data_IF_010226761639
#
_entry.id   IF_010226761639
#
_cell.length_a   1.000
_cell.length_b   1.000
_cell.length_c   1.000
_cell.angle_alpha   90.00
_cell.angle_beta   90.00
_cell.angle_gamma   90.00
#
_symmetry.space_group_name_H-M   'P 1'
#
loop_
_entity.id
_entity.type
_entity.pdbx_description
1 polymer ?
#
# COMPACT_ATOMS: atom_id res chain seq x y z
N UNK A 1 -61.49 -81.92 -6.46
CA UNK A 1 -60.19 -81.07 -5.60
C UNK A 1 -59.16 -80.55 -6.69
N UNK A 2 -59.15 -79.36 -6.66
CA UNK A 2 -58.03 -78.75 -7.65
C UNK A 2 -56.94 -78.33 -6.74
N UNK A 3 -55.99 -78.97 -7.02
CA UNK A 3 -55.17 -77.87 -8.11
C UNK A 3 -53.62 -76.99 -7.20
N UNK A 4 -53.00 -77.89 -6.20
CA UNK A 4 -51.62 -77.48 -5.30
C UNK A 4 -51.02 -76.81 -6.74
N UNK A 5 -50.56 -75.36 -6.34
CA UNK A 5 -49.41 -74.59 -6.72
C UNK A 5 -48.96 -73.92 -5.98
N UNK A 6 -47.36 -73.55 -5.91
CA UNK A 6 -46.49 -71.87 -5.77
C UNK A 6 -46.40 -71.90 -4.48
N UNK A 7 -45.42 -71.85 -3.53
CA UNK A 7 -44.18 -70.89 -2.84
C UNK A 7 -43.08 -71.73 -2.73
N UNK A 8 -42.18 -71.27 -3.93
CA UNK A 8 -41.20 -71.24 -3.65
C UNK A 8 -40.23 -69.94 -4.79
N UNK A 9 -39.72 -69.57 -3.47
CA UNK A 9 -39.33 -68.37 -3.91
C UNK A 9 -39.52 -66.71 -3.75
N UNK A 10 -38.57 -66.92 -2.03
CA UNK A 10 -38.93 -65.45 -1.83
C UNK A 10 -37.48 -65.02 -0.55
N UNK A 11 -36.91 -65.78 0.03
CA UNK A 11 -35.83 -65.75 0.53
C UNK A 11 -34.23 -65.65 0.64
N UNK A 12 -34.39 -65.48 -0.53
CA UNK A 12 -32.63 -65.27 -1.46
C UNK A 12 -32.81 -63.78 -1.75
N UNK A 13 -34.01 -63.06 -1.89
CA UNK A 13 -34.05 -61.72 -2.13
C UNK A 13 -33.34 -61.00 -0.70
N UNK A 14 -33.82 -61.38 0.09
CA UNK A 14 -33.34 -60.56 1.53
C UNK A 14 -32.03 -60.26 1.89
N UNK A 15 -31.61 -61.82 1.07
CA UNK A 15 -30.33 -61.82 2.31
C UNK A 15 -28.63 -61.04 1.08
N UNK A 16 -29.15 -60.92 0.13
CA UNK A 16 -28.74 -60.48 -0.67
C UNK A 16 -28.55 -58.65 -0.98
N UNK A 17 -30.12 -58.16 -0.56
CA UNK A 17 -30.05 -56.46 -0.23
C UNK A 17 -29.57 -56.61 1.13
N UNK A 18 -29.51 -57.12 2.41
CA UNK A 18 -29.03 -57.26 3.16
C UNK A 18 -27.13 -56.99 3.36
N UNK A 19 -26.60 -57.95 2.57
CA UNK A 19 -25.71 -58.09 2.26
C UNK A 19 -24.26 -56.68 1.57
N UNK A 20 -25.27 -56.32 0.51
CA UNK A 20 -24.76 -55.23 -0.13
C UNK A 20 -24.77 -53.55 0.69
N UNK A 21 -26.05 -53.42 1.16
CA UNK A 21 -26.34 -52.47 2.22
C UNK A 21 -24.99 -52.80 3.71
N UNK A 22 -24.80 -53.90 4.01
CA UNK A 22 -23.31 -53.94 5.37
C UNK A 22 -21.89 -53.38 4.05
N UNK A 23 -21.99 -53.96 2.68
CA UNK A 23 -21.15 -53.89 1.91
C UNK A 23 -20.96 -52.30 1.91
N UNK A 24 -21.62 -51.50 1.61
CA UNK A 24 -21.82 -50.35 1.38
C UNK A 24 -21.26 -49.42 2.54
N UNK A 25 -22.05 -49.72 3.78
CA UNK A 25 -21.72 -49.44 4.89
C UNK A 25 -20.73 -49.41 5.35
N UNK A 26 -19.25 -50.47 5.23
CA UNK A 26 -18.10 -51.12 5.09
C UNK A 26 -17.41 -49.76 4.05
N UNK A 27 -17.57 -49.88 3.22
CA UNK A 27 -17.18 -49.09 1.94
C UNK A 27 -17.01 -47.65 2.44
N UNK A 28 -18.28 -46.88 2.83
CA UNK A 28 -17.94 -45.74 3.18
C UNK A 28 -17.38 -45.57 4.54
N UNK A 29 -17.81 -46.07 5.47
CA UNK A 29 -16.26 -46.17 6.57
C UNK A 29 -14.98 -46.41 6.25
N UNK A 30 -14.74 -46.90 5.77
CA UNK A 30 -13.29 -46.89 4.97
C UNK A 30 -12.76 -45.82 4.23
N UNK A 31 -13.38 -45.02 3.54
CA UNK A 31 -13.13 -43.95 2.69
C UNK A 31 -12.95 -42.70 3.42
N UNK A 32 -14.00 -42.73 4.75
CA UNK A 32 -14.55 -41.65 5.42
C UNK A 32 -12.64 -41.48 6.41
N UNK A 33 -12.49 -42.76 6.77
CA UNK A 33 -11.08 -43.05 7.32
C UNK A 33 -10.13 -42.09 6.79
N UNK A 34 -9.97 -42.74 5.40
CA UNK A 34 -8.87 -42.33 4.61
C UNK A 34 -8.71 -40.64 4.25
N UNK A 35 -10.52 -40.60 3.90
CA UNK A 35 -10.57 -38.70 3.62
C UNK A 35 -9.54 -38.18 4.99
N UNK A 36 -10.33 -38.86 6.33
CA UNK A 36 -9.49 -38.22 7.50
C UNK A 36 -7.95 -38.02 7.74
N UNK A 37 -7.72 -39.07 7.35
CA UNK A 37 -6.02 -39.49 7.61
C UNK A 37 -4.96 -38.58 6.24
N UNK A 38 -5.97 -38.19 5.43
CA UNK A 38 -5.37 -37.29 4.44
C UNK A 38 -5.41 -36.07 4.69
N UNK A 39 -6.87 -35.73 5.38
CA UNK A 39 -7.11 -34.35 6.02
C UNK A 39 -5.92 -34.17 6.75
N UNK A 40 -5.21 -34.43 7.97
CA UNK A 40 -4.37 -34.41 8.80
C UNK A 40 -2.92 -34.22 7.58
N UNK A 41 -2.24 -34.94 6.75
CA UNK A 41 -1.50 -34.52 6.28
C UNK A 41 -1.65 -33.15 5.19
N UNK A 42 -2.76 -32.93 4.67
CA UNK A 42 -3.20 -31.65 4.34
C UNK A 42 -3.12 -30.36 5.30
N UNK A 43 -3.39 -30.52 6.80
CA UNK A 43 -3.36 -29.86 7.42
C UNK A 43 -2.06 -29.05 7.68
N UNK A 44 -1.07 -29.91 7.73
CA UNK A 44 0.36 -29.81 7.43
C UNK A 44 1.23 -28.71 6.16
N UNK A 45 0.63 -29.15 5.12
CA UNK A 45 0.94 -28.52 4.15
C UNK A 45 0.26 -27.24 3.97
N UNK A 46 -1.48 -26.93 4.60
CA UNK A 46 -1.82 -25.94 4.95
C UNK A 46 -0.76 -25.07 5.76
N UNK A 47 -0.47 -25.63 7.03
CA UNK A 47 0.76 -24.92 7.61
C UNK A 47 1.65 -24.27 6.97
N UNK A 48 2.46 -24.73 6.12
CA UNK A 48 3.79 -24.21 5.54
C UNK A 48 3.17 -23.02 4.10
N UNK A 49 1.97 -23.27 3.63
CA UNK A 49 1.74 -22.59 2.74
C UNK A 49 1.09 -21.23 3.44
N UNK A 50 0.20 -21.58 4.56
CA UNK A 50 0.19 -19.51 5.58
C UNK A 50 1.48 -19.02 5.52
N UNK A 51 2.91 -19.99 6.20
CA UNK A 51 3.53 -19.15 6.89
C UNK A 51 4.64 -18.72 5.53
N UNK A 52 4.56 -19.28 4.20
CA UNK A 52 4.89 -18.69 3.02
C UNK A 52 4.36 -17.70 2.34
N UNK A 53 3.13 -17.70 2.72
CA UNK A 53 2.01 -16.72 1.78
C UNK A 53 2.32 -15.28 2.53
N UNK A 54 2.52 -15.32 4.19
CA UNK A 54 2.34 -14.09 5.11
C UNK A 54 3.83 -13.88 5.14
N UNK A 55 5.03 -14.65 4.76
CA UNK A 55 5.98 -14.33 4.23
C UNK A 55 6.46 -13.36 3.01
N UNK A 56 5.71 -13.62 1.79
CA UNK A 56 5.77 -13.42 0.51
C UNK A 56 5.04 -11.84 0.69
N UNK A 57 3.40 -11.84 1.56
CA UNK A 57 2.72 -10.80 1.82
C UNK A 57 4.00 -9.39 2.34
N UNK A 58 4.34 -10.19 3.44
CA UNK A 58 5.55 -9.13 3.84
C UNK A 58 6.74 -8.73 3.59
N UNK A 59 7.60 -9.65 2.61
CA UNK A 59 8.44 -9.36 1.39
C UNK A 59 7.59 -8.11 0.55
N UNK A 60 6.82 -8.16 0.19
CA UNK A 60 5.67 -7.56 -0.86
C UNK A 60 5.59 -5.83 -0.02
N UNK A 61 5.46 -5.98 1.14
CA UNK A 61 5.72 -4.90 2.11
C UNK A 61 6.58 -4.23 2.04
N UNK A 62 8.15 -4.67 1.92
CA UNK A 62 9.27 -3.94 1.98
C UNK A 62 9.90 -4.13 0.80
N UNK A 63 9.97 -5.42 -0.26
CA UNK A 63 10.68 -4.93 -1.34
C UNK A 63 9.92 -4.34 -2.50
N UNK A 64 10.86 -3.40 -2.62
CA UNK A 64 10.04 -2.84 -4.25
C UNK A 64 9.08 -3.97 -5.56
N UNK A 65 8.10 -3.24 -5.66
CA UNK A 65 6.58 -4.28 -6.82
C UNK A 65 7.49 -5.29 -7.74
N UNK A 66 8.07 -5.83 -7.69
CA UNK A 66 9.34 -6.77 -8.54
C UNK A 66 7.22 -7.55 -9.07
N UNK A 67 7.27 -8.20 -9.96
CA UNK A 67 6.04 -8.59 -10.39
C UNK A 67 6.30 -9.86 -9.82
N UNK A 68 7.69 -10.75 -9.70
CA UNK A 68 8.09 -12.31 -9.37
C UNK A 68 7.40 -12.23 -7.35
N UNK A 69 7.81 -11.64 -6.27
CA UNK A 69 7.37 -11.83 -5.28
C UNK A 69 5.83 -11.45 -5.69
N UNK A 70 5.30 -10.60 -6.44
CA UNK A 70 3.64 -10.59 -6.04
C UNK A 70 2.95 -11.52 -6.80
N UNK A 71 3.29 -12.21 -8.01
CA UNK A 71 2.90 -13.29 -8.65
C UNK A 71 3.23 -14.88 -7.70
N UNK A 72 4.23 -14.80 -6.82
CA UNK A 72 4.53 -15.94 -6.10
C UNK A 72 3.11 -15.82 -4.81
N UNK A 73 3.04 -14.41 -3.81
CA UNK A 73 2.05 -14.20 -3.28
C UNK A 73 0.68 -14.66 -3.63
N UNK A 74 0.40 -14.01 -4.94
CA UNK A 74 -1.18 -14.12 -4.92
C UNK A 74 -1.39 -15.98 -5.22
N UNK A 75 -0.04 -16.73 -6.10
CA UNK A 75 -0.60 -18.44 -6.10
C UNK A 75 -0.27 -18.91 -4.98
N UNK A 76 0.28 -18.12 -3.88
CA UNK A 76 0.18 -19.25 -2.41
C UNK A 76 -0.94 -18.54 -1.74
N UNK A 77 -1.34 -17.52 -1.76
CA UNK A 77 -2.86 -17.67 -1.15
C UNK A 77 -3.93 -17.70 -1.78
N UNK A 78 -4.04 -18.24 -2.94
CA UNK A 78 -5.06 -18.65 -4.03
C UNK A 78 -4.78 -20.50 -3.41
N UNK A 79 -3.52 -21.14 -3.16
CA UNK A 79 -3.45 -22.50 -2.67
C UNK A 79 -3.91 -22.69 -1.33
N UNK A 80 -3.51 -21.42 -0.53
CA UNK A 80 -4.01 -21.18 0.77
C UNK A 80 -5.51 -21.77 0.59
N UNK A 81 -6.27 -20.84 0.13
CA UNK A 81 -7.49 -20.79 0.34
C UNK A 81 -8.00 -22.04 -0.19
N UNK A 82 -7.95 -22.80 -1.35
CA UNK A 82 -7.92 -24.05 -1.31
C UNK A 82 -7.84 -25.25 -0.27
N UNK A 83 -7.02 -25.00 0.09
CA UNK A 83 -6.56 -26.26 1.29
C UNK A 83 -7.57 -25.96 2.47
N UNK A 84 -7.44 -24.87 2.74
CA UNK A 84 -8.48 -24.39 3.84
C UNK A 84 -10.03 -24.75 3.44
N UNK A 85 -10.17 -24.71 2.41
CA UNK A 85 -11.46 -25.09 1.66
C UNK A 85 -12.41 -26.51 1.98
N UNK A 86 -10.78 -27.14 1.81
CA UNK A 86 -10.79 -28.67 1.67
C UNK A 86 -10.97 -29.00 3.59
N UNK A 87 -9.91 -28.77 4.15
CA UNK A 87 -10.10 -29.01 5.44
C UNK A 87 -11.06 -28.18 6.23
N UNK A 88 -11.97 -27.27 5.75
CA UNK A 88 -13.09 -26.75 6.65
C UNK A 88 -14.55 -28.12 6.02
N UNK A 89 -14.44 -28.35 4.66
CA UNK A 89 -15.22 -29.20 4.30
C UNK A 89 -14.77 -30.69 4.98
N UNK A 90 -13.96 -31.30 4.87
CA UNK A 90 -13.66 -32.50 5.92
C UNK A 90 -14.05 -32.40 7.57
N UNK A 91 -13.64 -31.26 8.03
CA UNK A 91 -14.16 -31.36 9.49
C UNK A 91 -15.78 -31.31 9.73
N UNK A 92 -16.16 -30.14 9.02
CA UNK A 92 -17.71 -30.31 9.30
C UNK A 92 -18.35 -31.17 8.58
N UNK A 93 -18.62 -31.45 7.24
CA UNK A 93 -19.31 -32.38 6.46
C UNK A 93 -18.73 -33.97 6.87
N UNK A 94 -17.66 -34.32 7.30
CA UNK A 94 -16.81 -35.79 7.22
C UNK A 94 -16.91 -36.29 8.40
N UNK A 95 -16.22 -35.12 9.95
CA UNK A 95 -16.32 -35.41 11.10
C UNK A 95 -17.60 -35.40 11.54
N UNK A 96 -18.59 -34.61 11.15
CA UNK A 96 -20.01 -34.31 11.75
C UNK A 96 -19.90 -34.15 13.10
N UNK A 97 -19.16 -33.10 13.60
CA UNK A 97 -19.30 -32.59 14.75
C UNK A 97 -20.78 -31.43 15.20
N UNK A 98 -21.10 -32.54 16.27
CA UNK A 98 -22.26 -31.28 17.33
C UNK A 98 -21.80 -30.10 18.07
N UNK A 99 -22.14 -29.36 17.37
CA UNK A 99 -21.82 -27.94 17.82
C UNK A 99 -22.81 -27.48 19.55
N UNK A 100 -23.94 -28.20 19.03
CA UNK A 100 -24.98 -27.62 20.66
C UNK A 100 -24.09 -28.49 21.43
N UNK A 101 -23.84 -29.63 21.56
CA UNK A 101 -23.45 -30.66 22.49
C UNK A 101 -22.14 -29.95 22.80
N UNK A 102 -21.22 -29.36 21.81
CA UNK A 102 -19.77 -28.82 22.50
C UNK A 102 -20.03 -27.45 23.13
N UNK A 103 -21.19 -26.71 23.24
CA UNK A 103 -21.48 -25.43 23.52
C UNK A 103 -21.83 -25.98 25.23
N UNK A 104 -23.23 -26.73 25.06
CA UNK A 104 -23.51 -26.99 26.37
C UNK A 104 -22.67 -27.70 27.40
N UNK A 105 -21.44 -28.33 26.85
CA UNK A 105 -20.58 -28.46 27.81
C UNK A 105 -19.63 -27.71 28.65
N UNK A 106 -19.45 -26.37 27.96
CA UNK A 106 -18.69 -25.67 28.34
C UNK A 106 -19.55 -25.20 29.60
N UNK A 107 -20.62 -24.43 29.16
CA UNK A 107 -21.25 -23.77 30.39
C UNK A 107 -21.60 -24.62 31.88
N UNK A 108 -21.56 -25.63 31.69
CA UNK A 108 -22.76 -26.38 32.61
C UNK A 108 -21.23 -27.35 33.54
N UNK A 109 -20.23 -27.61 32.83
CA UNK A 109 -19.43 -28.57 33.56
C UNK A 109 -17.82 -28.11 33.74
N UNK A 110 -17.69 -28.45 35.04
CA UNK A 110 -15.55 -28.41 34.91
C UNK A 110 -15.01 -28.46 34.10
N UNK A 111 -14.38 -27.45 33.22
CA UNK A 111 -13.47 -28.09 31.76
C UNK A 111 -12.26 -28.69 31.85
N UNK A 112 -12.44 -30.68 31.40
CA UNK A 112 -11.09 -31.08 31.84
C UNK A 112 -10.24 -30.48 30.53
N UNK A 113 -8.81 -30.47 30.85
CA UNK A 113 -7.82 -29.49 30.08
C UNK A 113 -7.70 -30.31 28.46
N UNK A 114 -8.15 -31.43 28.06
CA UNK A 114 -8.78 -31.93 27.13
C UNK A 114 -9.41 -30.77 25.99
N UNK A 115 -10.82 -30.97 26.74
CA UNK A 115 -12.04 -30.01 26.35
C UNK A 115 -11.93 -28.87 26.47
N UNK A 116 -10.91 -27.94 26.94
CA UNK A 116 -10.43 -26.40 26.70
C UNK A 116 -9.52 -26.47 25.43
N UNK A 117 -8.52 -27.48 25.46
CA UNK A 117 -7.90 -27.47 24.08
C UNK A 117 -8.38 -27.62 22.75
N UNK A 118 -9.59 -28.35 23.36
CA UNK A 118 -10.74 -28.60 22.03
C UNK A 118 -11.37 -27.72 21.79
N UNK A 119 -11.38 -26.38 22.79
CA UNK A 119 -12.73 -25.21 22.63
C UNK A 119 -11.50 -23.83 22.14
N UNK A 120 -10.27 -24.34 22.53
CA UNK A 120 -9.22 -23.06 21.66
C UNK A 120 -9.52 -23.55 20.42
N UNK A 121 -9.08 -24.84 20.09
CA UNK A 121 -8.83 -24.83 18.46
C UNK A 121 -10.48 -24.61 17.27
N UNK A 122 -11.30 -24.98 18.03
CA UNK A 122 -12.69 -24.46 17.66
C UNK A 122 -12.89 -22.98 17.52
N UNK A 123 -12.94 -22.33 18.49
CA UNK A 123 -12.83 -20.76 18.63
C UNK A 123 -11.75 -19.57 17.53
N UNK A 124 -10.66 -20.61 17.94
CA UNK A 124 -9.11 -20.04 16.92
C UNK A 124 -9.68 -20.64 15.29
N UNK A 125 -10.63 -21.71 15.03
CA UNK A 125 -10.61 -21.95 13.54
C UNK A 125 -11.83 -20.67 13.07
N UNK A 126 -12.51 -20.92 13.42
CA UNK A 126 -13.85 -19.58 13.38
C UNK A 126 -13.21 -18.28 13.42
N UNK A 127 -12.60 -17.69 13.98
CA UNK A 127 -11.92 -16.55 13.73
C UNK A 127 -10.48 -16.67 12.47
N UNK A 128 -9.86 -17.85 12.42
CA UNK A 128 -9.04 -17.86 10.95
C UNK A 128 -9.87 -18.36 9.74
N UNK A 129 -11.55 -18.97 9.92
CA UNK A 129 -11.97 -18.12 8.76
C UNK A 129 -12.57 -16.88 8.54
N UNK A 130 -13.18 -16.26 9.49
CA UNK A 130 -13.86 -15.06 9.09
C UNK A 130 -12.58 -14.37 8.83
N UNK A 131 -11.37 -13.92 9.27
CA UNK A 131 -10.43 -13.02 8.85
C UNK A 131 -9.70 -13.49 7.50
N UNK A 132 -9.63 -14.78 7.83
CA UNK A 132 -8.94 -14.97 6.15
C UNK A 132 -9.70 -14.89 4.96
N UNK A 133 -11.06 -15.05 5.10
CA UNK A 133 -12.39 -14.59 4.12
C UNK A 133 -11.89 -13.09 4.22
N UNK A 134 -12.24 -12.12 5.06
CA UNK A 134 -11.25 -10.97 4.92
C UNK A 134 -10.05 -10.71 3.81
N UNK A 135 -8.58 -11.56 4.74
CA UNK A 135 -7.84 -11.02 4.04
C UNK A 135 -8.03 -11.72 2.19
N UNK A 136 -8.41 -12.61 2.09
CA UNK A 136 -8.90 -13.25 0.76
C UNK A 136 -9.60 -11.93 -0.10
N UNK A 137 -10.31 -11.27 0.39
CA UNK A 137 -11.24 -10.10 -0.07
C UNK A 137 -10.88 -9.24 -0.16
N UNK A 138 -10.11 -8.12 0.80
CA UNK A 138 -9.07 -7.09 1.02
C UNK A 138 -7.77 -7.37 -0.34
N UNK A 139 -7.49 -8.83 0.07
CA UNK A 139 -5.84 -8.74 -0.83
C UNK A 139 -6.80 -8.64 -2.60
N UNK A 140 -7.74 -9.66 -2.91
CA UNK A 140 -8.15 -9.95 -4.24
C UNK A 140 -8.74 -8.58 -5.00
N UNK A 141 -9.22 -7.45 -4.03
CA UNK A 141 -10.14 -6.12 -4.51
C UNK A 141 -8.80 -4.96 -4.80
N UNK A 142 -7.13 -5.59 -4.02
CA UNK A 142 -6.11 -4.91 -4.39
C UNK A 142 -5.43 -5.14 -4.90
N UNK A 143 -5.28 -6.62 -5.72
CA UNK A 143 -4.69 -6.95 -7.14
C UNK A 143 -5.89 -6.97 -8.79
N UNK A 144 -6.62 -7.33 -8.31
CA UNK A 144 -7.83 -7.43 -9.89
C UNK A 144 -9.39 -6.39 -9.74
N UNK A 145 -8.99 -5.19 -9.44
CA UNK A 145 -9.91 -4.20 -10.30
C UNK A 145 -11.40 -4.20 -9.56
N UNK A 146 -11.55 -4.43 -8.14
CA UNK A 146 -12.68 -3.71 -7.20
C UNK A 146 -11.74 -2.52 -7.02
N UNK A 147 -12.90 -1.26 -7.14
CA UNK A 147 -12.25 -0.51 -6.84
C UNK A 147 -12.89 0.14 -5.64
N UNK A 148 -11.22 -0.32 -4.36
CA UNK A 148 -10.92 -0.17 -3.27
C UNK A 148 -11.99 0.11 -2.13
N UNK A 149 -13.16 -0.86 -2.05
CA UNK A 149 -13.87 -1.08 -0.81
C UNK A 149 -12.51 -1.36 0.59
N UNK A 150 -11.58 -1.58 0.36
CA UNK A 150 -10.82 -1.80 1.46
C UNK A 150 -9.26 -1.56 1.54
N UNK A 151 -8.68 -0.26 2.43
CA UNK A 151 -7.67 0.12 2.55
C UNK A 151 -6.70 -1.00 2.70
N UNK A 152 -5.36 -0.52 2.22
CA UNK A 152 -4.10 -1.22 2.72
C UNK A 152 -4.03 -2.18 4.12
N UNK A 153 -4.24 -1.02 5.06
CA UNK A 153 -4.36 -0.89 6.65
C UNK A 153 -5.49 -1.85 7.23
N UNK A 154 -6.70 -1.73 6.34
CA UNK A 154 -7.35 -3.04 7.15
C UNK A 154 -7.29 -4.49 6.29
N UNK A 155 -6.27 -4.56 5.18
CA UNK A 155 -5.85 -5.82 4.92
C UNK A 155 -5.07 -6.31 6.10
N UNK A 156 -3.95 -5.74 6.15
CA UNK A 156 -2.98 -5.77 7.51
C UNK A 156 -3.67 -6.07 8.81
N UNK A 157 -5.03 -5.12 9.31
CA UNK A 157 -5.37 -5.46 10.34
C UNK A 157 -5.84 -6.67 10.41
N UNK A 158 -6.85 -7.33 9.61
CA UNK A 158 -7.36 -8.64 8.97
C UNK A 158 -6.05 -9.58 9.09
N UNK A 159 -4.73 -9.28 8.16
CA UNK A 159 -3.70 -10.46 8.17
C UNK A 159 -3.51 -10.51 9.96
N UNK A 160 -3.20 -9.90 10.70
CA UNK A 160 -2.54 -9.63 11.74
C UNK A 160 -3.71 -10.65 13.05
N UNK A 161 -4.61 -10.40 12.73
CA UNK A 161 -5.99 -10.81 13.65
C UNK A 161 -5.78 -12.77 12.69
N UNK A 162 -5.63 -12.66 11.69
CA UNK A 162 -5.65 -14.28 11.16
C UNK A 162 -4.00 -14.84 11.74
N UNK A 163 -3.05 -14.16 11.65
CA UNK A 163 -1.95 -15.04 12.04
C UNK A 163 -2.22 -15.42 13.30
N UNK A 164 -2.48 -14.41 14.40
CA UNK A 164 -2.42 -14.58 15.78
C UNK A 164 -3.35 -15.93 16.33
N UNK A 165 -4.44 -15.76 15.43
CA UNK A 165 -5.70 -16.55 15.59
C UNK A 165 -4.71 -18.46 15.37
N UNK A 166 -4.51 -18.17 13.72
CA UNK A 166 -3.53 -19.18 13.45
C UNK A 166 -2.48 -19.79 14.44
N UNK A 167 -1.72 -18.91 15.18
CA UNK A 167 -0.43 -19.40 15.99
C UNK A 167 -1.27 -19.85 17.10
N UNK A 168 -2.16 -19.61 17.47
CA UNK A 168 -3.10 -19.96 18.63
C UNK A 168 -3.58 -21.56 18.19
N UNK A 169 -4.09 -21.74 17.11
CA UNK A 169 -4.49 -23.10 16.56
C UNK A 169 -3.62 -23.99 16.45
N UNK A 170 -2.17 -23.03 16.01
CA UNK A 170 -1.63 -24.80 15.74
C UNK A 170 -0.89 -24.92 17.07
N UNK A 171 -0.67 -24.01 17.77
CA UNK A 171 -0.14 -24.19 19.44
C UNK A 171 -1.02 -25.48 20.21
N UNK A 172 -2.43 -24.95 20.07
CA UNK A 172 -3.48 -25.90 20.49
C UNK A 172 -3.74 -27.27 19.91
N UNK A 173 -2.96 -27.48 18.36
CA UNK A 173 -2.86 -28.63 17.51
C UNK A 173 -2.07 -29.49 18.02
N UNK A 174 -1.01 -28.64 18.35
CA UNK A 174 0.16 -29.48 18.47
C UNK A 174 0.27 -30.06 19.94
N UNK A 175 -0.45 -29.14 21.03
CA UNK A 175 -0.78 -29.59 22.08
C UNK A 175 -1.48 -31.33 22.41
N UNK A 176 -2.74 -31.28 21.68
CA UNK A 176 -3.73 -31.92 21.08
C UNK A 176 -2.76 -33.62 20.52
N UNK A 177 -2.13 -33.24 19.72
CA UNK A 177 -0.87 -34.34 18.96
C UNK A 177 0.09 -34.97 20.20
N UNK A 178 0.67 -34.08 21.15
CA UNK A 178 1.20 -34.72 22.28
C UNK A 178 0.87 -35.48 23.18
N UNK A 179 -0.66 -35.14 23.31
CA UNK A 179 -1.25 -35.50 24.33
C UNK A 179 -1.56 -36.95 23.79
N UNK A 180 -2.38 -37.01 22.45
CA UNK A 180 -2.50 -38.27 22.20
C UNK A 180 -1.12 -39.34 22.14
N UNK A 181 -0.17 -38.54 21.91
CA UNK A 181 0.95 -39.84 22.10
C UNK A 181 1.32 -40.01 23.40
N UNK A 182 0.94 -39.64 24.76
CA UNK A 182 1.29 -40.03 25.94
C UNK A 182 2.40 -39.35 26.63
N UNK A 183 3.00 -37.90 25.85
CA UNK A 183 3.44 -37.62 26.56
C UNK A 183 3.52 -36.93 27.82
N UNK A 184 4.14 -36.16 29.24
CA UNK A 184 4.16 -35.70 29.66
C UNK A 184 3.87 -34.54 29.64
N UNK A 185 2.70 -33.91 30.82
CA UNK A 185 1.58 -32.94 30.53
C UNK A 185 2.75 -31.82 30.54
N UNK A 186 4.37 -31.39 31.18
CA UNK A 186 4.99 -30.78 31.24
C UNK A 186 6.05 -30.22 30.18
N UNK A 187 6.21 -31.79 29.27
CA UNK A 187 6.50 -31.92 27.71
C UNK A 187 5.43 -30.78 27.09
N UNK A 188 4.00 -31.37 26.86
CA UNK A 188 2.81 -30.83 26.19
C UNK A 188 3.15 -29.54 26.43
N UNK A 189 2.89 -28.88 27.70
CA UNK A 189 2.53 -27.37 28.02
C UNK A 189 3.63 -26.48 27.50
N UNK A 190 5.30 -26.94 27.79
CA UNK A 190 6.06 -26.01 27.11
C UNK A 190 6.35 -26.41 26.08
N UNK A 191 6.17 -27.34 24.84
CA UNK A 191 6.47 -27.50 23.49
C UNK A 191 5.15 -26.42 23.14
N UNK A 192 4.09 -26.31 23.33
CA UNK A 192 2.93 -25.66 22.57
C UNK A 192 3.55 -24.23 23.04
N UNK A 193 3.73 -23.87 24.21
CA UNK A 193 4.10 -22.43 24.93
C UNK A 193 5.32 -21.87 23.61
N UNK A 194 6.59 -22.59 23.72
CA UNK A 194 7.81 -22.55 22.85
C UNK A 194 7.60 -22.06 21.46
N UNK A 195 6.79 -22.77 20.83
CA UNK A 195 5.82 -22.90 19.29
C UNK A 195 4.90 -21.48 19.25
N UNK A 196 3.93 -21.46 20.00
CA UNK A 196 3.43 -19.63 20.28
C UNK A 196 4.47 -18.79 20.36
N UNK A 197 5.21 -18.98 21.30
CA UNK A 197 6.30 -18.00 21.51
C UNK A 197 7.11 -17.50 20.45
N UNK A 198 7.77 -18.44 19.84
CA UNK A 198 8.46 -18.01 18.69
C UNK A 198 7.26 -17.77 17.09
N UNK A 199 6.31 -18.03 16.98
CA UNK A 199 5.63 -17.46 15.96
C UNK A 199 4.90 -16.12 16.17
N UNK A 200 4.89 -16.12 17.59
CA UNK A 200 4.53 -14.06 17.83
C UNK A 200 5.61 -13.40 18.11
N UNK A 201 6.72 -14.04 18.26
CA UNK A 201 8.25 -13.37 18.10
C UNK A 201 8.59 -13.13 16.44
N UNK A 202 8.38 -14.05 15.81
CA UNK A 202 8.44 -13.69 14.59
C UNK A 202 7.37 -12.68 13.73
N UNK A 203 6.25 -13.11 13.89
CA UNK A 203 5.51 -11.85 13.71
C UNK A 203 5.46 -10.67 14.36
N UNK A 204 6.24 -10.18 15.48
CA UNK A 204 6.56 -9.08 16.13
C UNK A 204 7.86 -8.71 15.62
N UNK A 205 8.79 -9.27 15.57
CA UNK A 205 10.06 -9.05 14.57
C UNK A 205 10.08 -8.64 13.05
N UNK A 206 8.76 -9.11 12.74
CA UNK A 206 8.02 -8.59 10.88
C UNK A 206 7.95 -7.63 11.56
N UNK A 207 6.88 -7.13 12.52
CA UNK A 207 6.09 -5.51 12.65
C UNK A 207 6.95 -4.75 13.45
N UNK A 208 7.97 -5.17 14.15
CA UNK A 208 9.08 -4.22 14.43
C UNK A 208 10.34 -3.60 13.64
N UNK A 209 10.34 -4.65 12.84
CA UNK A 209 11.27 -4.41 11.36
C UNK A 209 10.33 -3.13 10.83
N UNK A 210 9.17 -2.90 10.87
CA UNK A 210 8.39 -1.89 10.37
C UNK A 210 8.46 -0.73 11.57
N UNK A 211 8.41 -0.46 12.70
CA UNK A 211 8.58 -0.27 13.81
C UNK A 211 10.17 0.94 13.78
N UNK A 212 11.22 0.45 13.35
CA UNK A 212 12.32 0.52 13.68
C UNK A 212 12.88 1.81 12.59
N UNK A 213 11.93 2.61 12.13
CA UNK A 213 11.82 4.22 11.98
C UNK A 213 11.29 4.88 11.97
N UNK A 214 10.25 4.48 12.79
CA UNK A 214 8.85 5.52 13.22
C UNK A 214 9.39 6.69 14.37
N UNK A 215 10.52 6.42 14.77
CA UNK A 215 10.44 6.68 16.45
C UNK A 215 10.33 8.42 16.03
N UNK A 216 9.99 9.18 16.47
CA UNK A 216 9.59 10.37 16.03
C UNK A 216 9.19 10.84 14.70
N UNK A 217 8.46 11.35 14.30
CA UNK A 217 7.84 12.28 12.42
C UNK A 217 8.70 13.12 13.22
N UNK A 218 10.12 13.20 12.46
CA UNK A 218 10.95 14.20 12.81
C UNK A 218 10.48 15.45 11.50
N UNK A 219 9.36 16.03 12.57
CA UNK A 219 8.85 17.30 11.68
C UNK A 219 10.30 18.09 11.02
N UNK A 220 10.23 18.63 9.61
CA UNK A 220 10.78 19.43 9.00
C UNK A 220 12.43 18.83 8.76
N UNK A 221 12.67 17.52 8.25
CA UNK A 221 13.90 17.21 7.94
C UNK A 221 14.86 16.77 6.95
N UNK A 222 15.62 16.95 6.82
CA UNK A 222 16.84 16.65 5.92
C UNK A 222 17.66 15.53 5.75
N UNK A 223 17.36 14.02 5.23
CA UNK A 223 17.95 12.72 5.57
C UNK A 223 19.04 12.94 4.67
N UNK A 224 20.42 12.53 5.00
CA UNK A 224 21.88 12.43 3.84
C UNK A 224 22.28 10.99 4.34
N UNK A 225 22.47 10.14 3.56
CA UNK A 225 23.40 8.59 3.59
C UNK A 225 22.47 8.08 4.62
N UNK A 226 21.36 8.04 5.12
CA UNK A 226 20.57 7.48 6.36
C UNK A 226 20.99 8.47 7.72
N UNK A 227 21.52 9.08 7.73
CA UNK A 227 21.26 10.58 8.63
C UNK A 227 20.34 11.72 8.54
N UNK A 228 19.68 11.86 9.97
CA UNK A 228 18.22 12.56 9.43
C UNK A 228 19.23 13.72 10.27
N UNK A 229 18.85 14.89 9.86
CA UNK A 229 19.19 16.12 10.16
C UNK A 229 17.61 16.93 10.35
N UNK A 230 17.23 17.56 11.42
CA UNK A 230 16.21 18.89 11.66
C UNK A 230 16.70 20.17 11.25
N UNK A 231 15.40 20.58 10.29
CA UNK A 231 15.78 22.00 9.92
C UNK A 231 14.69 22.65 10.44
N UNK A 232 15.36 23.89 11.20
CA UNK A 232 15.06 25.48 11.52
C UNK A 232 14.73 26.03 10.72
N UNK A 233 13.55 26.56 9.93
CA UNK A 233 13.15 27.39 9.07
C UNK A 233 13.62 28.88 9.49
N UNK A 234 13.90 29.13 10.69
CA UNK A 234 14.54 30.74 11.17
C UNK A 234 16.19 31.02 10.86
N UNK A 235 16.44 29.65 10.33
CA UNK A 235 17.88 30.11 10.07
C UNK A 235 18.43 29.60 8.50
N UNK A 236 17.66 29.62 7.59
CA UNK A 236 17.41 29.50 6.15
C UNK A 236 17.56 30.87 5.69
N UNK A 237 18.36 30.31 4.40
CA UNK A 237 18.52 31.97 3.95
C UNK A 237 17.52 31.41 2.89
N UNK A 238 17.29 32.10 1.56
CA UNK A 238 16.76 32.18 0.28
C UNK A 238 17.32 32.19 -0.71
N UNK A 239 17.79 30.71 -1.87
CA UNK A 239 18.39 31.01 -3.08
C UNK A 239 17.75 31.70 -4.06
N UNK A 240 15.99 31.56 -4.15
CA UNK A 240 15.51 32.01 -5.33
C UNK A 240 14.49 33.33 -4.83
N UNK A 241 15.04 34.31 -4.19
CA UNK A 241 14.45 35.63 -4.49
C UNK A 241 13.69 36.07 -5.32
N UNK A 242 13.85 35.63 -6.71
CA UNK A 242 13.19 35.75 -7.86
C UNK A 242 11.49 34.89 -7.72
N UNK A 243 11.42 34.06 -7.14
CA UNK A 243 10.38 33.14 -7.12
C UNK A 243 9.29 33.20 -5.53
N UNK A 244 10.03 33.12 -4.76
CA UNK A 244 9.61 33.17 -3.27
C UNK A 244 9.40 34.79 -2.83
N UNK A 245 8.75 34.88 -1.82
CA UNK A 245 8.17 35.63 -0.60
C UNK A 245 9.25 35.79 0.21
N UNK A 246 9.80 37.17 0.78
CA UNK A 246 10.53 36.91 1.60
C UNK A 246 10.59 36.07 2.90
N UNK A 247 10.87 35.09 3.90
CA UNK A 247 10.68 34.31 4.46
C UNK A 247 10.18 32.73 3.92
N UNK A 248 9.72 32.88 2.96
CA UNK A 248 9.60 31.14 2.07
C UNK A 248 10.81 30.59 0.94
N UNK A 249 10.85 29.62 1.47
CA UNK A 249 11.83 28.63 0.91
C UNK A 249 11.70 27.73 0.52
N UNK A 250 12.66 26.92 -0.37
CA UNK A 250 12.71 25.50 -0.93
C UNK A 250 13.36 24.67 -0.33
N UNK A 251 12.84 23.52 -0.87
CA UNK A 251 13.84 22.45 -0.51
C UNK A 251 15.15 22.36 -0.39
N UNK A 252 16.03 23.42 -1.40
CA UNK A 252 17.11 23.86 -1.83
C UNK A 252 17.47 24.47 -0.42
N UNK A 253 16.97 25.36 -0.40
CA UNK A 253 17.46 26.19 1.17
C UNK A 253 17.29 25.61 2.08
N UNK A 254 16.83 24.24 2.46
CA UNK A 254 16.91 23.57 3.38
C UNK A 254 18.14 22.62 3.58
N UNK A 255 18.03 22.03 2.30
CA UNK A 255 19.13 21.41 2.14
C UNK A 255 20.82 22.29 2.42
N UNK A 256 20.89 23.61 1.95
CA UNK A 256 21.96 24.40 1.77
C UNK A 256 22.02 24.72 3.65
N UNK A 257 21.09 25.05 4.33
CA UNK A 257 20.75 25.26 5.58
C UNK A 257 21.68 24.18 7.06
N UNK A 258 20.98 22.87 6.33
CA UNK A 258 21.60 21.76 6.87
C UNK A 258 22.79 21.63 6.36
N UNK A 259 23.61 22.18 5.54
CA UNK A 259 25.44 21.75 5.53
C UNK A 259 25.86 22.61 6.13
N UNK A 260 25.68 24.06 6.05
CA UNK A 260 26.13 25.02 6.69
C UNK A 260 26.02 25.20 8.00
N UNK A 261 24.81 24.45 8.46
CA UNK A 261 24.82 24.37 10.35
C UNK A 261 26.23 22.68 10.82
N UNK A 262 25.86 22.07 9.74
CA UNK A 262 26.36 20.67 9.91
C UNK A 262 27.93 20.85 9.44
N UNK A 263 28.45 21.89 8.97
CA UNK A 263 29.50 21.46 8.16
C UNK A 263 30.02 20.43 7.23
N UNK A 264 28.62 20.39 6.32
CA UNK A 264 29.05 19.53 4.86
C UNK A 264 29.99 19.84 4.18
N UNK A 265 30.55 19.40 3.43
CA UNK A 265 31.05 19.95 1.87
C UNK A 265 30.09 19.95 0.94
N UNK A 266 29.28 20.82 0.69
CA UNK A 266 28.05 21.37 -0.62
C UNK A 266 28.89 22.12 -1.32
N UNK A 267 28.87 21.40 -2.54
CA UNK A 267 29.14 22.54 -3.32
C UNK A 267 28.24 22.41 -4.89
N UNK A 268 27.94 23.66 -4.99
CA UNK A 268 26.31 23.62 -5.81
C UNK A 268 26.85 25.44 -6.26
N UNK A 269 25.92 25.52 -7.94
CA UNK A 269 26.01 26.54 -8.46
C UNK A 269 24.39 26.68 -9.18
N UNK A 270 24.30 28.25 -9.36
CA UNK A 270 23.03 28.33 -10.37
C UNK A 270 23.75 28.02 -11.91
N UNK A 271 22.63 27.72 -12.49
CA UNK A 271 22.88 27.09 -13.77
C UNK A 271 21.72 28.02 -14.24
N UNK A 272 21.85 29.10 -15.72
CA UNK A 272 20.60 30.09 -16.00
C UNK A 272 20.48 29.49 -17.50
N UNK A 273 20.45 27.89 -17.85
CA UNK A 273 20.12 27.50 -18.97
C UNK A 273 19.38 26.08 -18.41
N UNK A 274 19.21 26.10 -16.63
CA UNK A 274 18.12 25.33 -16.59
C UNK A 274 17.53 25.77 -15.30
N UNK A 275 17.46 27.39 -14.87
CA UNK A 275 17.12 27.96 -14.24
C UNK A 275 16.80 27.35 -12.78
N UNK A 276 17.81 27.12 -12.32
CA UNK A 276 17.97 25.80 -11.31
C UNK A 276 19.60 25.68 -10.38
N UNK A 277 19.43 25.84 -8.96
CA UNK A 277 20.70 25.71 -8.23
C UNK A 277 20.93 24.32 -8.46
N UNK A 278 22.45 24.05 -9.16
CA UNK A 278 22.91 22.20 -9.44
C UNK A 278 23.98 21.92 -8.42
N UNK A 279 24.00 20.77 -8.02
CA UNK A 279 24.40 19.77 -6.87
C UNK A 279 25.76 19.25 -7.30
N UNK A 280 26.74 20.25 -7.44
CA UNK A 280 28.30 19.96 -7.93
C UNK A 280 28.76 18.16 -7.07
N UNK A 281 28.94 19.12 -5.84
CA UNK A 281 28.74 17.44 -5.03
C UNK A 281 28.33 18.24 -3.51
N UNK A 282 27.81 16.72 -2.44
CA UNK A 282 28.00 16.85 -1.51
C UNK A 282 28.46 15.62 -0.80
N UNK A 283 29.64 15.88 0.79
CA UNK A 283 30.61 15.55 0.85
C UNK A 283 31.28 14.62 0.21
N UNK A 284 31.90 15.66 -1.24
CA UNK A 284 32.82 14.87 -1.71
C UNK A 284 31.95 14.39 -2.98
N UNK A 285 31.34 13.78 -3.08
CA UNK A 285 30.47 13.10 -3.80
C UNK A 285 29.44 13.53 -4.41
N UNK A 286 29.60 12.90 -6.19
CA UNK A 286 28.37 13.94 -7.55
C UNK A 286 27.21 13.30 -7.57
N UNK A 287 26.70 13.49 -8.45
CA UNK A 287 25.45 12.88 -8.92
C UNK A 287 23.96 12.56 -8.13
N UNK A 288 23.72 13.60 -7.23
CA UNK A 288 23.47 13.73 -5.81
C UNK A 288 21.95 14.02 -6.59
N UNK A 289 20.95 13.73 -6.38
CA UNK A 289 19.48 13.65 -6.34
C UNK A 289 18.40 14.01 -4.86
N UNK A 290 17.36 14.07 -5.03
CA UNK A 290 16.68 14.19 -4.38
C UNK A 290 14.79 13.90 -4.27
N UNK A 291 14.22 13.33 -3.18
CA UNK A 291 13.21 12.62 -2.90
C UNK A 291 12.37 13.64 -1.67
N UNK A 292 11.69 14.43 -2.09
CA UNK A 292 11.26 15.30 -1.67
C UNK A 292 9.79 14.62 -1.52
N UNK A 293 9.10 14.97 0.12
CA UNK A 293 7.51 14.73 0.55
C UNK A 293 6.79 15.64 1.93
N UNK A 294 5.91 15.86 1.53
CA UNK A 294 5.14 16.37 2.44
C UNK A 294 4.54 15.37 3.48
N UNK A 295 3.99 15.59 4.81
CA UNK A 295 2.71 15.00 5.54
C UNK A 295 1.62 14.70 4.44
N UNK A 296 1.35 13.31 4.80
CA UNK A 296 0.16 12.16 3.96
C UNK A 296 0.70 12.15 2.32
N UNK A 297 2.12 12.05 2.45
CA UNK A 297 2.63 11.74 1.15
C UNK A 297 2.99 10.25 1.16
N UNK A 298 3.64 9.43 0.16
CA UNK A 298 4.18 8.04 0.07
C UNK A 298 5.22 8.24 1.25
N UNK A 299 5.27 7.41 2.02
CA UNK A 299 6.61 7.66 3.05
C UNK A 299 7.15 5.99 3.22
N UNK A 300 6.07 5.17 2.32
CA UNK A 300 6.47 3.75 2.11
C UNK A 300 7.78 3.41 1.89
N UNK A 301 9.08 3.66 2.56
CA UNK A 301 10.34 3.40 2.79
C UNK A 301 10.60 1.86 2.41
N UNK A 302 11.38 1.68 1.20
CA UNK A 302 12.29 2.47 0.65
C UNK A 302 12.32 3.21 -0.31
N UNK A 303 11.09 3.89 -0.11
CA UNK A 303 10.84 4.28 -2.11
C UNK A 303 10.20 5.93 -1.61
N UNK A 304 10.52 7.15 -0.87
CA UNK A 304 10.05 8.10 -1.01
C UNK A 304 9.75 8.72 -2.58
N UNK A 305 9.09 9.74 -2.67
CA UNK A 305 8.25 9.99 -3.48
C UNK A 305 9.44 10.43 -4.85
N UNK A 306 9.54 10.02 -5.79
CA UNK A 306 10.43 10.17 -7.31
C UNK A 306 10.11 11.50 -7.41
N UNK A 307 10.76 12.63 -7.66
CA UNK A 307 10.68 13.71 -8.18
C UNK A 307 11.32 14.23 -9.10
N UNK A 308 10.79 14.54 -10.42
CA UNK A 308 11.05 15.34 -11.09
C UNK A 308 10.77 16.86 -11.32
N UNK A 309 10.74 17.83 -10.20
CA UNK A 309 10.84 19.01 -9.97
C UNK A 309 12.58 19.85 -10.21
N UNK A 310 12.99 20.57 -10.16
CA UNK A 310 13.43 21.60 -9.74
C UNK A 310 13.50 21.67 -8.38
N UNK A 311 14.55 21.10 -7.32
CA UNK A 311 14.53 21.67 -5.84
C UNK A 311 14.58 22.85 -5.05
N UNK A 312 15.13 23.36 -6.07
CA UNK A 312 14.81 25.06 -5.65
C UNK A 312 13.12 25.60 -5.91
N UNK A 313 12.91 25.13 -6.28
CA UNK A 313 11.37 25.71 -7.32
C UNK A 313 10.39 24.71 -6.22
N UNK A 314 10.97 23.75 -5.27
CA UNK A 314 9.91 22.66 -4.51
C UNK A 314 10.16 23.11 -3.46
N UNK A 315 8.37 23.78 -2.71
CA UNK A 315 8.39 24.91 -1.90
C UNK A 315 8.92 23.79 -0.56
N UNK A 316 9.36 24.62 0.81
CA UNK A 316 9.75 24.06 1.77
C UNK A 316 7.97 24.32 2.93
N UNK A 317 7.94 23.66 3.65
CA UNK A 317 6.83 23.98 4.47
C UNK A 317 7.00 22.97 5.52
N UNK A 318 5.70 23.03 6.72
CA UNK A 318 5.52 22.48 7.75
C UNK A 318 5.33 20.90 7.71
N UNK A 319 5.86 19.95 8.22
CA UNK A 319 6.19 18.43 7.91
C UNK A 319 7.06 18.00 6.53
N UNK A 320 7.91 19.40 5.85
CA UNK A 320 8.59 18.61 4.59
C UNK A 320 9.51 17.58 4.96
N UNK A 321 9.87 16.86 4.40
CA UNK A 321 11.21 15.81 4.63
C UNK A 321 11.50 15.96 3.02
N UNK A 322 12.63 16.11 3.22
CA UNK A 322 14.04 15.90 2.15
C UNK A 322 14.69 14.74 2.02
N UNK A 323 14.82 13.91 1.62
CA UNK A 323 15.92 12.90 1.48
C UNK A 323 16.68 12.91 0.02
N UNK A 324 18.07 13.21 0.35
CA UNK A 324 19.34 12.73 -0.67
C UNK A 324 19.52 11.67 -1.22
N UNK A 325 19.52 11.27 -2.24
CA UNK A 325 19.97 9.88 -3.02
C UNK A 325 21.00 10.45 -3.83
N UNK A 326 21.36 9.06 -4.16
CA UNK A 326 22.47 9.04 -5.30
C UNK A 326 22.17 8.26 -6.69
N UNK A 327 22.13 8.96 -7.42
CA UNK A 327 21.27 8.47 -8.87
C UNK A 327 22.86 8.41 -10.08
N UNK A 328 22.67 7.41 -11.01
CA UNK A 328 23.54 7.31 -12.22
C UNK A 328 23.59 9.11 -12.85
N UNK A 329 24.85 8.78 -13.48
CA UNK A 329 25.34 10.08 -14.05
C UNK A 329 24.46 10.57 -15.14
N UNK A 330 23.97 8.92 -15.68
CA UNK A 330 23.17 9.13 -16.83
C UNK A 330 21.58 9.30 -17.05
N UNK A 331 20.76 9.09 -15.05
CA UNK A 331 19.40 9.89 -15.22
C UNK A 331 19.57 10.89 -14.66
N UNK A 332 20.96 11.46 -14.01
CA UNK A 332 20.98 12.88 -13.39
C UNK A 332 20.72 13.69 -14.49
N UNK A 333 21.75 13.22 -15.86
CA UNK A 333 21.88 14.54 -16.90
C UNK A 333 20.24 14.06 -17.78
N UNK A 334 19.68 13.03 -17.85
CA UNK A 334 18.57 13.16 -18.38
C UNK A 334 17.45 13.89 -17.67
N UNK A 335 17.54 14.11 -16.53
CA UNK A 335 17.05 15.49 -15.71
C UNK A 335 17.00 16.40 -16.17
N UNK A 336 18.37 17.14 -16.44
CA UNK A 336 19.15 18.10 -16.50
C UNK A 336 18.41 18.43 -17.92
N UNK A 337 18.54 17.73 -18.98
CA UNK A 337 17.97 17.76 -20.18
C UNK A 337 16.72 18.58 -20.40
N UNK A 338 15.34 17.94 -19.63
CA UNK A 338 14.46 17.99 -19.49
C UNK A 338 14.66 19.61 -19.26
N UNK A 339 14.65 20.10 -17.80
CA UNK A 339 15.28 21.25 -17.52
C UNK A 339 15.63 22.20 -18.53
N UNK A 340 16.38 21.82 -19.49
CA UNK A 340 17.11 22.79 -20.18
C UNK A 340 16.01 23.16 -21.74
N UNK A 341 15.28 21.85 -21.84
CA UNK A 341 14.56 22.12 -22.97
C UNK A 341 13.42 22.80 -22.77
N UNK A 342 12.91 22.61 -21.27
CA UNK A 342 11.92 23.97 -20.79
C UNK A 342 12.02 25.16 -21.11
N UNK A 343 13.52 25.11 -20.51
CA UNK A 343 14.01 26.92 -20.45
C UNK A 343 13.95 27.17 -22.18
N UNK A 344 15.12 25.88 -23.30
CA UNK A 344 14.92 26.96 -24.39
C UNK A 344 13.18 26.72 -24.78
N UNK A 345 12.54 26.19 -25.23
CA UNK A 345 10.68 26.59 -24.85
C UNK A 345 10.48 27.93 -24.70
N UNK A 346 10.49 28.18 -23.45
CA UNK A 346 10.62 29.38 -22.51
C UNK A 346 10.73 30.93 -23.55
N UNK A 347 12.17 30.63 -24.00
CA UNK A 347 12.86 31.57 -24.06
C UNK A 347 12.92 31.64 -26.10
N UNK A 348 12.36 30.52 -26.67
CA UNK A 348 11.57 30.89 -27.98
C UNK A 348 9.88 31.16 -28.14
N UNK A 349 9.05 31.18 -26.91
CA UNK A 349 8.26 31.90 -26.88
C UNK A 349 8.93 33.40 -26.16
N UNK A 350 9.80 33.68 -25.92
CA UNK A 350 9.74 35.72 -25.47
C UNK A 350 9.86 35.26 -23.97
N UNK A 351 10.12 34.35 -23.41
CA UNK A 351 9.86 34.21 -21.86
C UNK A 351 8.72 33.94 -21.27
N UNK A 352 7.26 33.64 -22.29
CA UNK A 352 6.35 33.26 -21.92
C UNK A 352 5.73 32.11 -21.99
N UNK A 353 5.12 31.37 -20.78
CA UNK A 353 5.06 30.00 -20.28
C UNK A 353 3.89 29.66 -21.41
N UNK A 354 4.08 28.71 -22.17
CA UNK A 354 2.91 27.91 -23.37
C UNK A 354 3.22 26.48 -22.95
N UNK A 355 2.37 25.55 -22.78
CA UNK A 355 2.27 24.35 -22.53
C UNK A 355 1.56 23.82 -23.94
N UNK A 356 2.95 22.97 -24.49
CA UNK A 356 2.19 22.16 -25.80
C UNK A 356 0.47 22.02 -25.91
N UNK A 357 0.12 21.07 -24.86
CA UNK A 357 -0.72 20.11 -24.48
C UNK A 357 -1.17 20.14 -22.72
N UNK A 358 -2.20 20.86 -22.94
CA UNK A 358 -3.05 20.71 -21.57
C UNK A 358 -3.92 19.70 -21.82
N UNK A 359 -4.27 18.72 -20.90
CA UNK A 359 -5.28 17.81 -20.68
C UNK A 359 -6.30 17.80 -19.47
N UNK A 360 -7.40 17.78 -19.84
CA UNK A 360 -8.21 17.72 -18.48
C UNK A 360 -9.21 16.51 -18.76
N UNK A 361 -8.81 15.42 -18.05
CA UNK A 361 -9.87 14.20 -17.87
C UNK A 361 -10.54 13.80 -16.53
N UNK A 362 -11.64 14.31 -17.10
CA UNK A 362 -13.05 14.74 -16.22
C UNK A 362 -13.35 13.19 -15.83
N UNK A 363 -14.80 13.17 -15.17
CA UNK A 363 -15.13 11.86 -15.10
C UNK A 363 -16.18 11.59 -16.16
N UNK A 364 -16.36 13.20 -16.75
CA UNK A 364 -17.72 13.21 -17.76
C UNK A 364 -17.18 13.04 -19.10
N UNK A 365 -15.72 13.93 -19.30
CA UNK A 365 -15.63 14.65 -20.28
C UNK A 365 -13.81 14.25 -20.54
N UNK A 366 -13.15 14.73 -21.75
CA UNK A 366 -12.03 14.47 -21.74
C UNK A 366 -11.57 15.35 -22.66
N UNK A 367 -10.73 16.55 -22.40
CA UNK A 367 -10.28 18.06 -22.96
C UNK A 367 -9.14 17.82 -23.47
N UNK A 368 -8.68 18.72 -24.48
CA UNK A 368 -7.19 18.20 -24.78
C UNK A 368 -7.31 19.86 -25.24
N UNK A 369 -6.35 20.96 -24.74
CA UNK A 369 -5.97 21.90 -25.47
C UNK A 369 -4.72 21.94 -26.20
N UNK A 370 -4.06 22.58 -26.95
CA UNK A 370 -2.96 22.81 -27.61
C UNK A 370 -2.39 24.06 -27.66
N UNK A 371 -1.05 24.15 -27.11
CA UNK A 371 -0.44 25.43 -27.26
C UNK A 371 -0.94 26.86 -26.12
N UNK A 372 -1.43 26.13 -25.14
CA UNK A 372 -2.09 27.41 -24.28
C UNK A 372 -1.23 28.28 -23.49
N UNK A 373 -0.74 29.30 -23.78
CA UNK A 373 -0.38 30.72 -23.22
C UNK A 373 -1.05 30.42 -21.96
N UNK A 374 -0.10 30.40 -20.64
CA UNK A 374 -0.74 30.53 -18.94
C UNK A 374 -0.06 31.76 -18.67
N UNK A 375 -1.30 32.34 -18.31
CA UNK A 375 -0.92 33.89 -17.29
C UNK A 375 -0.75 33.16 -15.99
N UNK A 376 -0.06 34.24 -15.48
CA UNK A 376 0.43 34.47 -13.88
C UNK A 376 -0.93 34.98 -12.93
N UNK A 377 -1.87 34.26 -12.52
CA UNK A 377 -2.97 34.36 -11.05
C UNK A 377 -2.55 35.46 -10.23
N UNK A 378 -1.18 35.14 -9.21
CA UNK A 378 -0.99 35.22 -8.77
C UNK A 378 -2.03 34.83 -7.19
N UNK A 379 -2.40 33.85 -6.85
CA UNK A 379 -2.99 33.10 -6.38
C UNK A 379 -2.33 32.93 -5.43
N UNK A 380 -0.85 32.87 -4.90
CA UNK A 380 -0.17 32.41 -3.75
C UNK A 380 0.67 33.52 -3.72
N UNK A 381 0.16 35.20 -3.51
CA UNK A 381 0.97 36.11 -3.39
C UNK A 381 1.35 35.55 -2.28
N UNK A 382 1.32 35.34 -0.91
CA UNK A 382 1.69 34.87 0.40
C UNK A 382 3.14 34.18 0.26
N UNK A 383 3.34 33.32 -0.87
CA UNK A 383 4.83 32.38 -0.88
C UNK A 383 5.15 32.90 -2.27
N UNK A 384 4.70 33.51 -3.47
CA UNK A 384 5.72 33.22 -4.75
C UNK A 384 5.62 34.92 -4.88
N UNK A 385 6.68 35.31 -5.63
CA UNK A 385 6.21 36.64 -6.17
C UNK A 385 5.17 36.83 -7.26
N UNK A 386 4.95 38.06 -7.40
CA UNK A 386 3.79 38.26 -8.86
C UNK A 386 4.72 38.38 -9.79
N UNK A 387 4.37 37.77 -11.02
CA UNK A 387 4.38 37.33 -12.00
C UNK A 387 4.93 35.68 -11.88
N UNK A 388 4.80 34.69 -10.72
CA UNK A 388 5.07 33.58 -11.00
C UNK A 388 3.73 32.60 -11.48
N UNK A 389 4.17 31.66 -12.63
CA UNK A 389 3.26 30.96 -12.85
C UNK A 389 3.18 29.87 -12.35
N UNK A 390 1.90 29.13 -11.59
CA UNK A 390 2.00 27.43 -11.25
C UNK A 390 1.09 27.02 -12.20
N UNK A 391 0.71 25.49 -11.67
CA UNK A 391 0.22 24.74 -12.50
C UNK A 391 -1.31 24.63 -12.09
N UNK A 392 -1.75 25.25 -11.39
CA UNK A 392 -3.16 26.06 -10.86
C UNK A 392 -3.74 27.24 -12.28
N UNK A 393 -2.66 27.67 -12.52
CA UNK A 393 -2.99 28.76 -13.58
C UNK A 393 -3.95 28.82 -14.45
N UNK A 394 -3.21 27.36 -14.96
CA UNK A 394 -3.36 26.56 -16.68
C UNK A 394 -4.96 26.59 -16.46
N UNK A 395 -5.67 26.20 -15.52
CA UNK A 395 -7.00 26.09 -15.42
C UNK A 395 -7.79 27.14 -15.26
N UNK A 396 -6.94 28.20 -14.42
CA UNK A 396 -7.68 29.62 -14.13
C UNK A 396 -7.44 30.47 -15.74
N UNK A 397 -6.64 30.02 -16.17
CA UNK A 397 -6.42 30.80 -17.40
C UNK A 397 -7.55 30.18 -18.76
N UNK A 398 -7.62 29.08 -18.95
CA UNK A 398 -8.83 28.14 -19.75
C UNK A 398 -10.01 29.03 -19.42
N UNK A 399 -10.37 28.46 -17.84
CA UNK A 399 -11.41 29.49 -17.32
C UNK A 399 -11.77 31.26 -17.89
N UNK A 400 -10.88 31.67 -17.80
CA UNK A 400 -10.34 33.54 -18.18
C UNK A 400 -10.81 33.41 -19.69
N UNK A 401 -10.69 32.57 -20.36
CA UNK A 401 -10.43 32.24 -21.75
C UNK A 401 -12.14 31.99 -22.40
N UNK A 402 -13.05 31.23 -21.44
CA UNK A 402 -14.21 30.80 -21.75
C UNK A 402 -14.23 29.27 -22.18
N UNK A 403 -13.20 28.65 -22.16
CA UNK A 403 -13.18 27.25 -22.47
C UNK A 403 -14.13 26.72 -21.42
N UNK A 404 -13.69 26.89 -20.55
CA UNK A 404 -14.03 25.82 -19.13
C UNK A 404 -14.91 26.76 -17.64
N UNK A 405 -15.47 26.11 -17.15
CA UNK A 405 -15.96 26.22 -15.67
C UNK A 405 -15.19 25.71 -14.79
N UNK A 406 -14.92 26.69 -13.30
CA UNK A 406 -13.98 25.85 -12.16
C UNK A 406 -14.38 26.64 -11.14
N UNK A 407 -14.17 25.39 -9.84
CA UNK A 407 -14.63 26.22 -8.70
C UNK A 407 -12.98 25.73 -7.89
N UNK A 408 -12.74 26.80 -7.67
CA UNK A 408 -11.58 26.74 -6.67
C UNK A 408 -12.37 26.19 -5.28
N UNK A 409 -11.04 25.43 -3.66
CA UNK A 409 -11.39 25.52 -2.72
C UNK A 409 -10.38 25.21 -1.78
N UNK A 410 -10.08 25.61 -0.71
CA UNK A 410 -8.90 26.02 0.18
C UNK A 410 -8.98 24.54 1.04
N UNK A 411 -7.91 24.46 1.07
CA UNK A 411 -8.01 23.08 2.08
C UNK A 411 -6.81 22.68 3.04
N UNK A 412 -6.74 23.08 4.54
CA UNK A 412 -6.08 23.28 5.34
C UNK A 412 -5.32 21.92 5.75
N UNK A 413 -6.39 20.57 5.72
CA UNK A 413 -5.77 19.16 5.46
C UNK A 413 -6.86 18.42 4.50
N UNK A 414 -6.09 17.30 3.89
CA UNK A 414 -6.67 15.95 2.93
C UNK A 414 -6.54 15.16 3.70
N UNK A 415 -7.13 13.97 3.95
CA UNK A 415 -6.99 12.89 4.55
C UNK A 415 -6.21 12.94 5.53
N UNK A 416 -5.33 12.14 4.95
CA UNK A 416 -3.96 11.94 6.29
C UNK A 416 -3.10 12.91 6.46
N UNK A 417 -3.03 13.92 5.78
CA UNK A 417 -2.45 15.25 5.55
C UNK A 417 -2.72 16.17 6.27
N UNK A 418 -1.84 16.69 7.44
CA UNK A 418 -2.33 17.70 8.28
C UNK A 418 -2.21 18.92 8.29
N UNK A 419 -1.07 19.24 7.25
CA UNK A 419 -0.58 20.28 6.83
C UNK A 419 -0.35 20.59 4.71
N UNK A 420 -1.75 20.80 4.28
CA UNK A 420 -2.51 21.17 3.08
C UNK A 420 -1.94 22.42 2.91
N UNK A 421 -2.73 23.10 3.41
CA UNK A 421 -2.70 24.79 3.13
C UNK A 421 -2.75 25.14 2.03
N UNK A 422 -3.43 24.74 0.89
CA UNK A 422 -3.53 24.63 -0.46
C UNK A 422 -4.74 24.85 -1.28
N UNK A 423 -4.62 25.47 -2.33
CA UNK A 423 -5.78 25.57 -3.17
C UNK A 423 -6.02 24.34 -4.23
N UNK A 424 -7.19 23.62 -4.28
CA UNK A 424 -7.04 22.38 -5.04
C UNK A 424 -8.45 23.03 -5.77
N UNK A 425 -8.29 22.68 -7.23
CA UNK A 425 -9.90 22.67 -8.46
C UNK A 425 -10.84 21.67 -8.07
N UNK A 426 -11.72 22.01 -6.68
CA UNK A 426 -12.58 21.16 -6.51
C UNK A 426 -13.71 20.78 -7.72
N UNK A 427 -14.08 21.76 -8.70
CA UNK A 427 -14.73 21.34 -10.08
C UNK A 427 -13.88 21.87 -11.32
N UNK A 428 -13.97 21.26 -12.42
CA UNK A 428 -14.56 21.75 -13.88
C UNK A 428 -15.60 21.36 -14.37
N UNK A 429 -16.20 22.11 -14.68
CA UNK A 429 -17.75 22.04 -15.78
C UNK A 429 -18.94 21.32 -14.80
N UNK A 430 -19.05 20.03 -15.11
CA UNK A 430 -20.27 19.47 -14.49
C UNK A 430 -19.57 18.33 -13.52
N UNK A 431 -17.96 18.15 -13.57
CA UNK A 431 -17.41 17.00 -12.60
C UNK A 431 -16.86 17.50 -11.02
N UNK A 432 -17.46 17.50 -9.93
CA UNK A 432 -17.49 18.20 -8.72
C UNK A 432 -16.72 16.88 -7.97
N UNK A 433 -16.19 17.69 -6.92
CA UNK A 433 -15.27 16.60 -6.24
C UNK A 433 -16.39 16.52 -5.17
N UNK A 434 -16.00 14.87 -4.64
CA UNK A 434 -16.72 14.20 -3.18
C UNK A 434 -15.82 13.43 -2.86
N UNK A 435 -16.09 13.22 -1.55
CA UNK A 435 -15.33 12.68 -0.92
C UNK A 435 -14.13 12.74 -0.71
N UNK A 436 -13.36 11.30 -1.22
CA UNK A 436 -11.68 11.59 -1.50
C UNK A 436 -11.68 10.98 -2.85
N UNK A 437 -12.53 11.91 -3.89
CA UNK A 437 -12.52 11.68 -5.10
C UNK A 437 -12.57 13.19 -5.86
N UNK A 438 -11.58 13.78 -6.93
CA UNK A 438 -11.10 15.03 -7.30
C UNK A 438 -10.58 15.39 -8.52
N UNK A 439 -10.06 16.10 -8.84
CA UNK A 439 -9.01 16.45 -9.99
C UNK A 439 -7.78 16.63 -9.08
N UNK A 440 -7.04 15.61 -9.45
CA UNK A 440 -5.06 15.77 -9.19
C UNK A 440 -4.71 16.33 -10.87
N UNK A 441 -3.21 16.65 -10.51
CA UNK A 441 -2.80 16.35 -11.52
C UNK A 441 -1.18 16.11 -11.58
N UNK A 442 -0.67 16.23 -13.09
CA UNK A 442 0.55 16.38 -13.14
C UNK A 442 0.93 16.76 -14.20
N UNK A 443 2.62 17.29 -14.44
CA UNK A 443 3.31 17.90 -15.20
C UNK A 443 4.74 17.96 -15.54
N UNK A 444 5.08 18.10 -16.66
CA UNK A 444 6.93 17.92 -17.10
C UNK A 444 6.90 16.77 -18.46
N UNK A 445 7.96 16.31 -18.48
CA UNK A 445 8.10 15.70 -19.91
C UNK A 445 7.22 14.12 -19.85
N UNK A 446 6.81 13.63 -20.82
CA UNK A 446 6.28 12.52 -21.30
C UNK A 446 6.25 11.25 -20.46
N UNK A 447 8.42 11.27 -20.91
CA UNK A 447 9.04 10.15 -20.48
C UNK A 447 8.74 10.19 -18.68
N UNK A 448 8.32 10.37 -17.64
CA UNK A 448 8.25 11.09 -16.59
C UNK A 448 6.86 11.08 -16.11
N UNK A 449 5.52 10.53 -16.78
CA UNK A 449 4.16 10.21 -16.97
C UNK A 449 3.65 9.40 -15.49
N UNK A 450 3.11 9.98 -14.45
CA UNK A 450 2.39 8.98 -13.13
C UNK A 450 3.64 9.29 -12.21
N UNK A 451 3.20 8.21 -11.74
CA UNK A 451 4.80 8.09 -10.44
C UNK A 451 5.74 7.82 -10.69
N UNK A 452 6.02 8.27 -12.43
CA UNK A 452 7.32 8.07 -12.66
C UNK A 452 8.14 9.11 -12.16
N UNK A 453 7.24 10.57 -12.01
CA UNK A 453 7.65 11.04 -11.09
C UNK A 453 7.26 12.82 -11.33
N UNK A 454 6.27 12.75 -12.54
CA UNK A 454 5.62 14.27 -12.77
C UNK A 454 4.53 14.51 -12.07
N UNK A 455 3.82 13.10 -11.36
CA UNK A 455 2.45 13.35 -10.07
C UNK A 455 3.58 13.26 -9.05
N UNK A 456 2.98 14.38 -7.94
CA UNK A 456 4.05 14.62 -7.05
C UNK A 456 3.14 15.46 -6.29
N UNK A 457 3.60 14.93 -4.59
CA UNK A 457 2.44 15.51 -3.66
C UNK A 457 2.72 17.52 -3.53
N UNK A 458 2.97 17.71 -4.57
CA UNK A 458 3.27 19.38 -4.51
C UNK A 458 1.51 19.37 -5.16
N UNK A 459 0.78 20.41 -4.07
CA UNK A 459 -0.49 20.57 -5.05
C UNK A 459 -0.20 21.65 -6.28
N UNK A 460 -1.06 21.67 -7.16
CA UNK A 460 -1.21 22.31 -7.90
C UNK A 460 -0.86 24.05 -8.11
N UNK A 461 -1.58 24.60 -7.00
CA UNK A 461 -0.98 26.08 -6.99
C UNK A 461 0.49 26.41 -6.02
N UNK A 462 0.89 25.20 -6.21
CA UNK A 462 2.59 25.46 -5.90
C UNK A 462 3.51 24.72 -6.45
N UNK A 463 2.97 24.53 -7.42
CA UNK A 463 3.95 23.84 -8.78
C UNK A 463 4.05 24.68 -9.51
N UNK A 464 5.59 25.36 -9.51
CA UNK A 464 5.87 26.81 -10.58
C UNK A 464 5.94 25.84 -11.67
N UNK A 465 5.39 26.81 -12.73
CA UNK A 465 6.16 26.15 -14.17
C UNK A 465 6.79 26.70 -15.04
N UNK A 466 7.46 26.90 -16.01
CA UNK A 466 8.92 26.92 -17.01
C UNK A 466 7.81 27.14 -18.00
N UNK A 467 8.11 25.95 -18.47
CA UNK A 467 7.15 25.64 -20.03
C UNK A 467 7.24 23.88 -20.16
N UNK A 468 6.32 23.56 -19.52
CA UNK A 468 6.82 21.76 -19.68
C UNK A 468 6.06 21.19 -20.87
N UNK A 469 6.35 20.09 -21.60
CA UNK A 469 5.79 19.51 -22.52
C UNK A 469 4.41 19.45 -22.45
N UNK A 470 4.12 19.27 -21.08
CA UNK A 470 2.30 18.95 -20.85
C UNK A 470 2.36 19.02 -19.79
N UNK A 471 0.47 19.57 -19.28
CA UNK A 471 -0.03 19.63 -18.28
C UNK A 471 -1.30 18.47 -18.34
N UNK A 472 -1.44 17.62 -17.45
CA UNK A 472 -2.84 17.15 -17.27
C UNK A 472 -3.18 16.78 -16.06
N UNK A 473 -4.72 17.67 -15.74
CA UNK A 473 -5.55 17.17 -14.56
C UNK A 473 -6.51 15.98 -14.89
N UNK A 474 -6.34 15.08 -13.76
CA UNK A 474 -7.44 14.13 -14.17
C UNK A 474 -8.03 13.54 -12.67
N UNK A 475 -9.25 12.86 -12.82
CA UNK A 475 -9.63 12.49 -12.05
C UNK A 475 -9.51 11.12 -11.12
N UNK A 476 -9.40 11.22 -9.55
CA UNK A 476 -8.92 10.09 -9.12
C UNK A 476 -9.95 10.07 -7.44
N UNK A 477 -10.22 8.85 -7.53
CA UNK A 477 -10.88 8.76 -6.01
C UNK A 477 -9.36 7.56 -4.81
N UNK A 478 -9.10 8.44 -3.62
CA UNK A 478 -8.21 7.96 -2.67
C UNK A 478 -8.87 7.15 -2.08
#
# INVERSE_FOLDING_TARGET
MKGKMRGIRSNNLSESKEKEEIGVFRRRSSFRKKLILADRKFSWLLFVMTFLAFVTGYLLTRTESQPVPTVVHVILSVLFAVLLLYHVYVYTFLVKYNWKKGFNSLLVRKISGISFIILVLRVSGIIILISGLFVFISGFDYYFVLKEPFSLSNHVIADNIFYIAFSVHMAAGLKLLLHRKKKSSFVQNLSSFLFLAALLLAAFAFESGFVYNLTEEPGNSVQIDGVVYSVDSLLMSQSRPDIFQEGKYSMFDALVMVSDKKGLDLKYHYDPEMETNVIDSLKGSRNWWYEGYYDGGYTSVPFGEINYQRMDEYPWKEGAILRMVRVSPDELEERYEVFRTEIMRKDENGGRVIIPRVIIEGRTNIYNYGSVEVYAHNLRNDTFRDGVVTAIDAVMTLGDLGYLSYTLKWYDSIGTAEVVRSYFVESIDRDSGYNRCGFVYECGEPGYEFFKGNHIHIPSDWRVLKSPEYLKYFWICI
#
